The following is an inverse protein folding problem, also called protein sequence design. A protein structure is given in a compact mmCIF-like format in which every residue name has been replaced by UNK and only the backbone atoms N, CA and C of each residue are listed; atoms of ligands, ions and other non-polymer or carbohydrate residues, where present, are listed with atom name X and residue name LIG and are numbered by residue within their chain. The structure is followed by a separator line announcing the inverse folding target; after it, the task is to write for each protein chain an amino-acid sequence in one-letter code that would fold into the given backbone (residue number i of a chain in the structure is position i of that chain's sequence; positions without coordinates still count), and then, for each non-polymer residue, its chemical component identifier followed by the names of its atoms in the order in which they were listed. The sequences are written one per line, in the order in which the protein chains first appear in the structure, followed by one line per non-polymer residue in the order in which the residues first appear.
data_IF_720038525280
#
_entry.id   IF_720038525280
#
_cell.length_a   1.000
_cell.length_b   1.000
_cell.length_c   1.000
_cell.angle_alpha   90.00
_cell.angle_beta   90.00
_cell.angle_gamma   90.00
#
_symmetry.space_group_name_H-M   'P 1'
#
loop_
_entity.id
_entity.type
_entity.pdbx_description
1 polymer ?
#
# COMPACT_ATOMS: atom_id res chain seq x y z
N UNK A 1 6.15 2.68 -14.59
CA UNK A 1 5.43 1.90 -16.00
C UNK A 1 3.99 1.32 -14.62
N UNK A 2 2.64 1.02 -14.89
CA UNK A 2 1.67 0.93 -14.35
C UNK A 2 1.78 -0.80 -13.90
N UNK A 3 2.69 -1.62 -14.68
CA UNK A 3 2.80 -3.05 -14.45
C UNK A 3 3.87 -3.71 -12.90
N UNK A 4 4.49 -2.17 -12.81
CA UNK A 4 5.27 -2.19 -11.79
C UNK A 4 4.76 -2.50 -10.18
N UNK A 5 3.88 -1.17 -10.47
CA UNK A 5 2.67 -1.02 -8.79
C UNK A 5 1.70 -2.49 -8.78
N UNK A 6 1.23 -3.19 -9.75
CA UNK A 6 0.46 -3.79 -9.55
C UNK A 6 1.19 -5.55 -8.99
N UNK A 7 2.31 -5.34 -9.41
CA UNK A 7 3.12 -6.84 -9.05
C UNK A 7 3.40 -6.19 -7.50
N UNK A 8 3.83 -4.77 -7.22
CA UNK A 8 4.26 -4.13 -5.61
C UNK A 8 2.86 -5.06 -4.98
N UNK A 9 1.50 -4.21 -5.02
CA UNK A 9 0.27 -4.49 -4.89
C UNK A 9 -0.08 -6.17 -3.93
N UNK A 10 0.31 -7.07 -5.42
CA UNK A 10 -0.12 -8.59 -5.64
C UNK A 10 1.08 -9.47 -4.63
N UNK A 11 2.54 -8.68 -4.81
CA UNK A 11 3.43 -9.44 -3.73
C UNK A 11 3.18 -8.92 -2.51
N UNK A 12 2.89 -7.65 -2.19
CA UNK A 12 2.53 -7.90 -0.88
C UNK A 12 1.08 -8.77 -0.29
N UNK A 13 -0.38 -8.42 -0.86
CA UNK A 13 -1.41 -9.38 -0.79
C UNK A 13 -0.92 -10.79 -0.29
N UNK A 14 0.43 -11.38 -1.31
CA UNK A 14 0.55 -12.49 -1.60
C UNK A 14 1.18 -13.15 -0.12
N UNK A 15 2.37 -11.93 0.43
CA UNK A 15 3.10 -12.15 1.15
C UNK A 15 2.37 -12.14 3.07
N UNK A 16 1.00 -11.51 2.46
CA UNK A 16 0.38 -11.54 3.94
C UNK A 16 -0.57 -12.87 4.80
N UNK A 17 -0.01 -13.41 5.96
CA UNK A 17 -0.59 -14.57 5.88
C UNK A 17 -2.51 -14.93 5.77
N UNK A 18 -2.89 -16.16 5.84
CA UNK A 18 -4.18 -16.13 5.33
C UNK A 18 -5.59 -15.04 6.62
N UNK A 19 -5.20 -15.06 7.70
CA UNK A 19 -6.17 -14.35 8.82
C UNK A 19 -5.66 -13.10 9.05
N UNK A 20 -4.68 -12.43 7.92
CA UNK A 20 -4.22 -11.11 7.67
C UNK A 20 -5.14 -11.07 6.33
N UNK A 21 -5.13 -11.69 5.56
CA UNK A 21 -5.98 -11.14 4.59
C UNK A 21 -7.31 -10.77 4.52
N UNK A 22 -8.12 -12.15 5.65
CA UNK A 22 -9.10 -11.56 5.79
C UNK A 22 -9.61 -10.61 6.56
N UNK A 23 -8.80 -10.44 7.30
CA UNK A 23 -8.78 -8.89 7.52
C UNK A 23 -8.04 -7.54 7.23
N UNK A 24 -7.88 -7.72 6.42
CA UNK A 24 -7.13 -6.19 5.36
C UNK A 24 -8.32 -6.12 4.49
N UNK A 25 -9.15 -4.85 5.14
CA UNK A 25 -9.53 -4.29 4.75
C UNK A 25 -8.83 -3.28 3.47
N UNK A 26 -8.48 -3.53 2.20
CA UNK A 26 -7.92 -3.28 1.83
C UNK A 26 -8.68 -3.35 0.17
N UNK A 27 -9.67 -2.51 0.16
CA UNK A 27 -10.48 -2.03 -0.79
C UNK A 27 -10.18 -1.51 -1.62
N UNK A 28 -10.60 -1.47 -3.00
CA UNK A 28 -10.35 -0.78 -4.28
C UNK A 28 -9.51 1.07 -3.84
N UNK A 29 -10.47 1.77 -2.89
CA UNK A 29 -9.88 2.52 -2.36
C UNK A 29 -8.69 2.74 -1.39
N UNK A 30 -8.47 2.16 -0.72
CA UNK A 30 -7.50 1.64 0.17
C UNK A 30 -6.37 1.15 -0.63
N UNK A 31 -6.55 0.50 -1.78
CA UNK A 31 -5.36 0.45 -2.78
C UNK A 31 -4.92 1.62 -3.22
N UNK A 32 -6.07 2.36 -3.93
CA UNK A 32 -5.47 3.78 -4.59
C UNK A 32 -4.87 4.83 -3.99
N UNK A 33 -5.31 4.62 -2.48
CA UNK A 33 -4.14 5.08 -1.55
C UNK A 33 -3.14 5.10 -1.28
N UNK A 34 -2.67 3.99 -1.03
CA UNK A 34 -1.27 3.21 -1.12
C UNK A 34 -0.52 3.57 -2.29
N UNK A 35 -1.43 3.85 -3.46
CA UNK A 35 -0.82 3.92 -4.72
C UNK A 35 -0.36 5.08 -4.72
N UNK A 36 -1.07 6.36 -4.51
CA UNK A 36 -0.67 7.87 -4.16
C UNK A 36 0.49 8.11 -3.16
N UNK A 37 1.04 7.19 -2.27
CA UNK A 37 1.81 7.56 -1.43
C UNK A 37 2.92 7.15 -2.02
N UNK A 38 2.64 5.46 -2.48
CA UNK A 38 3.87 4.88 -3.16
C UNK A 38 4.30 6.11 -4.44
N UNK A 39 3.63 6.86 -4.88
CA UNK A 39 3.72 7.50 -6.12
C UNK A 39 4.71 8.97 -5.48
N UNK A 40 3.91 9.43 -4.60
CA UNK A 40 4.72 10.95 -3.78
C UNK A 40 4.97 10.65 -2.36
N UNK A 41 6.32 9.57 -2.32
CA UNK A 41 6.93 9.80 -0.88
C UNK A 41 6.77 10.86 0.07
N UNK A 42 7.11 11.84 -0.65
CA UNK A 42 8.21 12.79 -0.39
C UNK A 42 6.61 14.09 0.34
N UNK A 43 5.26 13.52 -0.30
CA UNK A 43 4.28 14.03 -0.09
C UNK A 43 3.58 14.01 1.83
N UNK A 44 3.87 15.40 2.40
CA UNK A 44 3.47 14.69 3.59
C UNK A 44 2.03 15.53 3.86
N UNK A 45 1.15 15.73 2.84
CA UNK A 45 -0.15 16.62 3.18
C UNK A 45 -1.15 14.89 2.36
N UNK A 46 -0.67 13.98 1.81
CA UNK A 46 -1.13 12.65 1.44
C UNK A 46 -1.66 11.71 3.46
N UNK A 47 -3.04 11.99 3.55
CA UNK A 47 -3.48 11.16 4.21
C UNK A 47 -2.75 11.43 5.40
N UNK A 48 -2.98 10.48 6.50
CA UNK A 48 -1.92 10.55 7.41
C UNK A 48 -0.94 9.60 7.89
N UNK A 49 -0.30 10.32 8.64
CA UNK A 49 1.25 10.27 9.39
C UNK A 49 1.42 8.59 9.63
N UNK A 50 0.79 8.34 9.91
CA UNK A 50 0.51 6.84 10.76
C UNK A 50 0.35 6.31 9.09
N UNK A 51 -0.41 6.11 8.49
CA UNK A 51 -0.82 5.33 7.26
C UNK A 51 0.40 5.60 6.16
N UNK A 52 0.84 6.74 5.98
CA UNK A 52 2.29 6.90 5.28
C UNK A 52 3.60 6.09 5.62
N UNK A 53 3.96 6.12 7.12
CA UNK A 53 4.55 5.24 7.27
C UNK A 53 4.48 3.73 7.40
N UNK A 54 3.39 3.16 7.39
CA UNK A 54 2.59 1.85 7.16
C UNK A 54 3.24 1.58 6.16
N UNK A 55 2.64 2.42 4.82
CA UNK A 55 2.73 1.87 3.64
C UNK A 55 4.37 2.10 3.33
N UNK A 56 5.30 2.96 3.93
CA UNK A 56 6.60 3.03 3.07
C UNK A 56 7.28 1.67 3.81
N UNK A 57 6.95 1.41 5.33
CA UNK A 57 7.43 0.25 6.05
C UNK A 57 6.61 -1.49 5.45
N UNK A 58 5.74 -1.16 4.59
CA UNK A 58 5.18 -2.52 4.28
C UNK A 58 5.34 -2.80 2.59
N UNK A 59 5.32 -1.65 1.65
CA UNK A 59 5.50 -1.56 0.57
C UNK A 59 6.98 -1.01 0.45
N UNK A 60 8.31 -1.83 1.10
CA UNK A 60 9.63 -1.41 0.89
C UNK A 60 9.70 -0.63 -0.35
N UNK A 61 9.82 0.59 -0.54
CA UNK A 61 10.57 1.49 -1.56
C UNK A 61 12.00 1.88 -1.13
#
# INVERSE_FOLDING_TARGET
SRQSFNNLVKQYIDNLALNKKEKALINQEKLQKIKEVLLNPTDTTLYTSTFRYWVKNKFKL
#
